data_IF_568232194557
#
_entry.id   IF_568232194557
#
_cell.length_a   1.000
_cell.length_b   1.000
_cell.length_c   1.000
_cell.angle_alpha   90.00
_cell.angle_beta   90.00
_cell.angle_gamma   90.00
#
_symmetry.space_group_name_H-M   'P 1'
#
loop_
_entity.id
_entity.type
_entity.pdbx_description
1 polymer ?
#
# COMPACT_ATOMS: atom_id res chain seq x y z
N UNK A 1 -20.29 -9.56 15.42
CA UNK A 1 -19.57 -8.22 14.79
C UNK A 1 -19.26 -8.39 12.81
N UNK A 2 -19.21 -8.00 12.12
CA UNK A 2 -19.06 -8.11 11.39
C UNK A 2 -17.29 -8.39 10.62
N UNK A 3 -17.20 -9.44 9.99
CA UNK A 3 -15.81 -9.21 9.20
C UNK A 3 -15.31 -8.31 8.95
N UNK A 4 -15.79 -7.61 7.82
CA UNK A 4 -15.59 -6.48 7.22
C UNK A 4 -15.44 -4.97 8.15
N UNK A 5 -16.26 -5.10 9.48
CA UNK A 5 -16.03 -3.95 10.64
C UNK A 5 -14.60 -4.39 10.99
N UNK A 6 -14.09 -5.89 11.56
CA UNK A 6 -12.88 -6.04 12.19
C UNK A 6 -11.90 -5.38 11.13
N UNK A 7 -11.63 -5.56 10.21
CA UNK A 7 -10.83 -4.57 8.85
C UNK A 7 -10.96 -3.38 8.88
N UNK A 8 -11.93 -3.04 9.04
CA UNK A 8 -11.94 -1.54 9.33
C UNK A 8 -11.51 -0.89 10.48
N UNK A 9 -11.77 -1.38 11.54
CA UNK A 9 -11.22 -0.89 13.01
C UNK A 9 -9.78 -1.31 12.62
N UNK A 10 -8.99 -2.00 12.37
CA UNK A 10 -7.96 -1.89 12.17
C UNK A 10 -7.08 -0.74 11.12
N UNK A 11 -7.84 -1.00 10.11
CA UNK A 11 -7.47 0.35 9.18
C UNK A 11 -7.33 1.45 9.89
N UNK A 12 -8.73 1.92 11.13
CA UNK A 12 -8.45 2.97 11.60
C UNK A 12 -7.58 3.40 12.20
N UNK A 13 -6.95 2.22 12.98
CA UNK A 13 -5.52 2.48 13.67
C UNK A 13 -4.35 3.18 13.29
N UNK A 14 -4.05 2.47 11.81
CA UNK A 14 -3.65 3.21 10.79
C UNK A 14 -3.76 4.38 10.42
N UNK A 15 -5.02 4.83 10.28
CA UNK A 15 -5.41 6.32 9.85
C UNK A 15 -5.06 6.95 10.71
N UNK A 16 -5.61 6.46 12.80
CA UNK A 16 -4.85 7.44 13.82
C UNK A 16 -3.82 7.18 13.68
N UNK A 17 -2.42 6.64 13.14
CA UNK A 17 -1.08 6.83 13.24
C UNK A 17 -0.47 7.46 12.13
N UNK A 18 -1.40 7.71 11.23
CA UNK A 18 -1.01 8.75 10.12
C UNK A 18 -1.56 10.03 10.82
N UNK A 19 -2.84 10.09 11.46
CA UNK A 19 -2.71 11.66 11.73
C UNK A 19 -1.97 12.06 12.66
N UNK A 20 -1.63 11.12 13.82
CA UNK A 20 -0.96 11.43 14.33
C UNK A 20 0.74 12.01 14.19
N UNK A 21 1.06 11.34 13.17
CA UNK A 21 2.00 11.57 12.25
C UNK A 21 2.34 13.38 11.61
N UNK A 22 1.09 13.16 11.04
CA UNK A 22 1.41 14.48 10.39
C UNK A 22 0.87 15.97 11.76
N UNK A 23 0.39 15.63 13.07
CA UNK A 23 0.30 16.65 13.85
C UNK A 23 1.55 16.82 14.81
N UNK A 24 2.41 15.59 15.26
CA UNK A 24 3.61 15.19 15.61
C UNK A 24 4.78 15.26 15.37
N UNK A 25 4.94 14.95 13.81
CA UNK A 25 5.94 15.26 13.04
C UNK A 25 6.00 15.31 11.65
N UNK A 26 5.66 15.83 11.22
CA UNK A 26 4.94 16.18 10.17
C UNK A 26 6.02 16.13 8.96
N UNK A 27 7.47 16.58 9.34
CA UNK A 27 9.10 16.60 9.01
C UNK A 27 9.24 14.96 8.64
N UNK A 28 9.00 14.13 9.58
CA UNK A 28 8.95 12.82 9.00
C UNK A 28 10.63 12.23 9.16
N UNK A 29 11.03 13.07 10.27
CA UNK A 29 12.30 13.09 10.68
C UNK A 29 12.78 12.55 12.60
N UNK A 30 11.80 13.81 12.61
CA UNK A 30 11.96 13.38 14.30
C UNK A 30 13.34 14.00 15.14
N UNK A 31 14.02 13.73 16.43
CA UNK A 31 13.24 12.60 17.22
C UNK A 31 11.34 13.37 17.70
N UNK A 32 10.54 12.54 17.49
CA UNK A 32 9.51 12.73 18.63
C UNK A 32 9.73 11.78 19.74
N UNK A 33 7.81 12.32 20.47
CA UNK A 33 8.17 11.71 22.02
C UNK A 33 7.50 10.50 21.45
N UNK A 34 8.65 9.54 22.55
CA UNK A 34 8.97 7.71 22.34
C UNK A 34 7.48 7.39 22.09
N UNK A 35 6.11 7.59 22.83
CA UNK A 35 5.34 7.05 22.83
C UNK A 35 4.30 7.19 21.33
N UNK A 36 4.98 8.03 20.25
CA UNK A 36 4.55 8.54 18.64
C UNK A 36 4.74 7.05 18.12
N UNK A 37 6.07 6.63 18.46
CA UNK A 37 6.68 5.64 17.41
C UNK A 37 5.72 4.06 18.45
N UNK A 38 5.88 3.57 19.24
CA UNK A 38 5.13 3.07 20.28
C UNK A 38 3.49 2.75 19.39
N UNK A 39 2.94 4.20 19.01
CA UNK A 39 1.89 3.82 18.59
C UNK A 39 2.04 3.44 17.00
N UNK A 40 3.15 3.95 16.36
CA UNK A 40 3.11 3.31 15.00
C UNK A 40 3.02 2.00 15.11
N UNK A 41 4.39 1.25 16.00
CA UNK A 41 4.21 -0.51 16.22
C UNK A 41 3.00 -0.64 16.33
N UNK A 42 2.29 -0.43 17.62
CA UNK A 42 0.64 -0.87 17.94
C UNK A 42 -0.37 -1.13 17.06
N UNK A 43 -0.80 0.21 16.27
CA UNK A 43 -1.45 0.61 15.32
C UNK A 43 -0.97 -0.20 14.20
N UNK A 44 0.28 -0.59 13.34
CA UNK A 44 0.72 -1.48 12.69
C UNK A 44 0.16 -3.00 13.18
N UNK A 45 0.54 -3.54 14.57
CA UNK A 45 0.16 -4.85 14.91
C UNK A 45 -1.42 -4.64 15.10
N UNK A 46 -1.79 -3.97 15.19
CA UNK A 46 -3.45 -3.97 15.48
C UNK A 46 -4.10 -3.93 14.24
N UNK A 47 -3.33 -3.38 13.17
CA UNK A 47 -3.82 -3.18 11.67
C UNK A 47 -3.40 -5.31 10.92
N UNK A 48 -2.48 -5.25 11.44
CA UNK A 48 -2.19 -6.58 11.11
C UNK A 48 -3.09 -8.37 11.51
N UNK A 49 -3.33 -8.00 13.23
CA UNK A 49 -3.99 -8.88 13.45
C UNK A 49 -5.74 -8.20 12.63
N UNK A 50 -5.85 -7.68 12.80
CA UNK A 50 -7.41 -7.39 12.62
C UNK A 50 -7.11 -7.85 11.23
N UNK A 51 -6.53 -7.79 10.05
CA UNK A 51 -6.89 -8.44 8.94
C UNK A 51 -6.81 -9.70 8.96
N UNK A 52 -5.58 -10.16 9.07
CA UNK A 52 -5.96 -12.06 10.30
C UNK A 52 -7.01 -12.62 10.63
N UNK A 53 -7.60 -11.94 11.39
CA UNK A 53 -8.29 -12.41 11.99
C UNK A 53 -10.66 -12.40 11.48
N UNK A 54 -10.28 -11.79 10.12
CA UNK A 54 -11.56 -11.20 9.82
C UNK A 54 -12.33 -12.21 9.01
N UNK A 55 -11.21 -13.22 8.27
CA UNK A 55 -11.58 -14.44 7.75
C UNK A 55 -12.17 -15.48 8.36
N UNK A 56 -11.14 -15.88 9.53
CA UNK A 56 -11.76 -16.91 10.65
C UNK A 56 -13.09 -15.89 11.35
N UNK A 57 -13.07 -15.05 11.61
CA UNK A 57 -14.32 -14.75 12.28
C UNK A 57 -15.67 -14.61 11.23
N UNK A 58 -15.29 -14.30 9.56
CA UNK A 58 -16.13 -14.68 8.41
C UNK A 58 -16.69 -16.18 8.31
N UNK A 59 -15.73 -17.09 8.86
CA UNK A 59 -16.01 -18.45 8.71
C UNK A 59 -16.85 -19.32 10.07
N UNK A 60 -16.76 -18.60 11.20
CA UNK A 60 -16.82 -18.13 12.51
C UNK A 60 -18.41 -18.13 12.37
N UNK A 61 -18.57 -17.29 11.91
CA UNK A 61 -20.02 -16.12 11.75
C UNK A 61 -20.46 -17.34 10.53
N UNK A 62 -20.57 -17.53 9.66
CA UNK A 62 -20.66 -18.11 8.60
C UNK A 62 -21.00 -16.95 7.40
N UNK A 63 -20.55 -15.81 7.55
CA UNK A 63 -20.31 -14.75 6.87
C UNK A 63 -19.89 -14.21 5.74
N UNK A 64 -18.76 -15.48 5.29
CA UNK A 64 -18.00 -15.10 4.49
C UNK A 64 -18.54 -15.16 2.42
N UNK A 65 -17.77 -14.44 1.86
CA UNK A 65 -18.49 -13.79 0.64
C UNK A 65 -17.15 -12.91 -0.08
N UNK A 66 -17.88 -13.08 -1.54
CA UNK A 66 -16.80 -12.33 -2.63
C UNK A 66 -16.86 -10.44 -2.11
N UNK A 67 -17.77 -9.75 -1.38
CA UNK A 67 -17.68 -8.82 -0.78
C UNK A 67 -16.37 -8.15 0.35
N UNK A 68 -16.59 -9.61 0.84
CA UNK A 68 -15.44 -9.94 2.11
C UNK A 68 -13.77 -9.76 1.66
N UNK A 69 -13.44 -10.44 1.16
CA UNK A 69 -12.57 -10.66 0.10
C UNK A 69 -12.18 -8.90 -1.08
N UNK A 70 -13.17 -8.74 -1.37
CA UNK A 70 -12.74 -7.62 -2.25
C UNK A 70 -12.20 -6.23 -0.99
N UNK A 71 -12.89 -6.35 0.42
CA UNK A 71 -12.87 -5.08 1.01
C UNK A 71 -11.68 -5.59 1.49
N UNK A 72 -11.30 -6.52 2.06
CA UNK A 72 -10.49 -6.61 3.03
C UNK A 72 -8.77 -6.69 2.23
N UNK A 73 -8.40 -7.18 0.66
CA UNK A 73 -7.62 -7.00 0.24
C UNK A 73 -7.49 -4.96 -0.54
N UNK A 74 -8.76 -4.96 -0.53
CA UNK A 74 -8.96 -3.44 -1.06
C UNK A 74 -8.29 -2.61 0.17
N UNK A 75 -8.81 -3.06 1.42
CA UNK A 75 -7.95 -1.76 2.42
C UNK A 75 -6.45 -2.09 2.59
N UNK A 76 -5.93 -3.40 2.29
CA UNK A 76 -4.50 -3.89 2.23
C UNK A 76 -3.96 -2.57 1.58
N UNK A 77 -4.34 -2.72 0.19
CA UNK A 77 -4.51 -1.51 -0.66
C UNK A 77 -4.02 -0.54 -0.62
N UNK A 78 -5.05 0.26 0.10
CA UNK A 78 -4.74 1.58 0.74
C UNK A 78 -3.92 1.97 1.64
N UNK A 79 -3.66 0.57 2.67
CA UNK A 79 -2.46 0.73 3.81
C UNK A 79 -1.14 0.40 3.26
N UNK A 80 -0.74 -0.07 2.19
CA UNK A 80 0.51 -0.06 1.57
C UNK A 80 1.33 1.28 1.71
N UNK A 81 0.81 2.39 1.22
CA UNK A 81 2.07 3.74 1.28
C UNK A 81 1.43 4.52 2.56
N UNK A 82 0.14 4.11 3.37
CA UNK A 82 -0.05 4.66 4.97
C UNK A 82 0.33 4.27 6.04
N UNK A 83 0.78 3.10 6.04
CA UNK A 83 1.40 2.22 7.17
C UNK A 83 3.03 2.50 6.83
N UNK A 84 3.79 2.68 5.48
CA UNK A 84 4.96 2.76 5.33
C UNK A 84 5.29 3.88 5.48
N UNK A 85 4.33 5.39 5.37
CA UNK A 85 4.67 6.34 6.11
C UNK A 85 4.96 6.76 7.73
N UNK A 86 4.37 5.74 8.32
CA UNK A 86 4.82 5.93 9.51
C UNK A 86 6.23 5.18 9.84
N UNK A 87 6.50 4.15 9.04
CA UNK A 87 7.82 3.51 9.26
C UNK A 87 9.02 4.41 8.86
N UNK A 88 8.73 5.60 7.91
CA UNK A 88 9.69 6.25 6.63
C UNK A 88 10.09 7.32 8.48
N UNK A 89 8.77 7.69 8.92
CA UNK A 89 8.80 8.42 10.17
C UNK A 89 9.47 7.73 11.44
N UNK A 90 9.10 6.57 11.74
CA UNK A 90 10.09 6.15 12.25
C UNK A 90 11.77 5.95 12.45
N UNK A 91 12.04 6.01 10.97
CA UNK A 91 13.23 5.43 10.75
C UNK A 91 14.13 6.52 10.72
N UNK A 92 13.21 8.19 10.93
CA UNK A 92 13.48 9.05 10.61
C UNK A 92 14.76 9.37 9.12
N UNK A 93 13.65 9.02 7.98
CA UNK A 93 13.84 9.54 6.48
C UNK A 93 13.94 10.69 5.73
N UNK A 94 12.97 11.43 6.87
CA UNK A 94 12.08 12.09 5.97
C UNK A 94 11.84 12.57 4.55
N UNK A 95 11.95 13.26 3.61
CA UNK A 95 11.87 13.70 2.25
C UNK A 95 12.98 13.65 1.33
N UNK A 96 13.70 12.49 2.29
CA UNK A 96 15.11 11.77 1.82
C UNK A 96 14.74 10.49 0.14
N UNK A 97 15.80 10.30 -0.36
CA UNK A 97 14.89 9.64 -1.68
C UNK A 97 15.09 7.94 -1.38
N UNK A 98 15.71 7.93 -0.12
CA UNK A 98 15.22 6.60 0.74
C UNK A 98 13.95 6.86 1.45
N UNK A 99 13.54 7.96 2.34
CA UNK A 99 12.27 8.24 2.77
C UNK A 99 11.13 7.93 1.47
N UNK A 100 11.09 8.44 0.49
CA UNK A 100 10.22 8.55 -0.42
C UNK A 100 10.12 6.74 -1.30
N UNK A 101 10.97 5.79 -1.17
CA UNK A 101 10.88 4.73 -1.75
C UNK A 101 10.66 3.66 -0.40
N UNK A 102 10.69 4.13 0.48
CA UNK A 102 10.54 3.30 1.40
C UNK A 102 8.76 3.56 1.70
N UNK A 103 8.16 4.70 1.60
CA UNK A 103 6.98 4.84 1.72
C UNK A 103 6.07 4.54 0.75
N UNK A 104 7.03 3.91 -0.50
CA UNK A 104 6.21 3.74 -1.39
C UNK A 104 6.24 2.02 -2.19
N UNK A 105 7.63 1.46 -1.57
CA UNK A 105 7.66 0.08 -2.24
C UNK A 105 6.63 -0.81 -1.81
N UNK A 106 5.87 -0.49 -1.08
CA UNK A 106 5.48 -1.61 -0.61
C UNK A 106 4.28 -2.28 -1.50
N UNK A 107 3.25 -0.67 -2.55
CA UNK A 107 2.66 -1.13 -3.97
C UNK A 107 3.66 -2.07 -4.65
N UNK A 108 4.02 -3.01 -4.74
CA UNK A 108 4.64 -4.09 -5.43
C UNK A 108 4.48 -5.13 -4.74
N UNK A 109 4.98 -5.51 -4.06
CA UNK A 109 4.63 -6.85 -3.03
C UNK A 109 3.03 -6.61 -3.97
N UNK A 110 2.01 -6.18 -2.98
CA UNK A 110 0.67 -5.85 -2.68
C UNK A 110 0.39 -6.07 -4.39
N UNK A 111 0.71 -5.62 -5.11
CA UNK A 111 0.60 -5.79 -6.82
C UNK A 111 0.56 -7.26 -7.04
N UNK A 112 1.88 -7.68 -6.92
CA UNK A 112 2.27 -9.06 -7.85
C UNK A 112 1.51 -9.88 -7.21
N UNK A 113 1.07 -9.66 -5.43
CA UNK A 113 0.55 -10.94 -5.35
C UNK A 113 -1.23 -10.54 -5.20
N UNK A 114 -2.09 -9.85 -5.80
CA UNK A 114 -3.12 -9.37 -6.23
C UNK A 114 -3.02 -10.19 -7.40
N UNK A 115 -2.24 -9.81 -8.38
CA UNK A 115 -2.07 -10.03 -9.89
C UNK A 115 -1.90 -11.68 -10.27
N UNK A 116 -1.05 -12.39 -8.71
CA UNK A 116 -0.82 -13.85 -8.63
C UNK A 116 -2.24 -14.57 -8.36
N UNK A 117 -2.90 -14.07 -7.42
CA UNK A 117 -4.15 -14.59 -6.97
C UNK A 117 -5.83 -13.98 -7.72
N UNK A 118 -5.19 -13.92 -9.13
CA UNK A 118 -6.40 -13.27 -10.33
C UNK A 118 -5.97 -14.12 -11.07
N UNK A 119 -4.91 -14.95 -11.12
CA UNK A 119 -4.18 -16.54 -11.96
C UNK A 119 -4.98 -17.58 -11.03
N UNK A 120 -4.35 -17.52 -9.85
CA UNK A 120 -4.26 -18.63 -9.29
C UNK A 120 -5.64 -18.97 -8.56
N UNK A 121 -6.52 -18.10 -8.31
CA UNK A 121 -8.09 -17.96 -7.65
C UNK A 121 -7.67 -18.49 -6.45
N UNK A 122 -6.26 -18.14 -5.43
CA UNK A 122 -6.39 -18.37 -4.44
C UNK A 122 -5.24 -17.79 -3.74
N UNK A 123 -5.31 -17.02 -2.99
CA UNK A 123 -4.07 -16.32 -2.08
C UNK A 123 -3.11 -17.14 -1.06
N UNK A 124 -2.01 -17.43 -1.89
CA UNK A 124 -1.68 -18.42 -1.16
C UNK A 124 0.06 -17.54 -0.31
N UNK A 125 -0.92 -17.42 1.11
CA UNK A 125 0.52 -17.37 1.63
C UNK A 125 1.04 -18.66 2.57
N UNK A 126 2.36 -18.43 1.95
CA UNK A 126 3.52 -19.25 2.53
C UNK A 126 3.77 -19.23 3.84
N UNK A 127 4.64 -20.18 4.25
CA UNK A 127 5.36 -20.35 6.06
C UNK A 127 6.22 -18.58 6.00
N UNK A 128 6.70 -18.41 4.42
CA UNK A 128 7.42 -17.07 4.40
C UNK A 128 6.78 -16.43 3.04
N UNK A 129 6.19 -15.60 3.51
CA UNK A 129 5.18 -14.96 2.19
C UNK A 129 5.70 -13.26 1.86
N UNK A 130 6.34 -12.49 2.48
CA UNK A 130 6.72 -11.22 2.67
C UNK A 130 6.08 -10.18 3.73
N UNK A 131 4.48 -10.32 2.98
CA UNK A 131 3.65 -9.27 3.64
C UNK A 131 3.86 -9.50 5.10
N UNK A 132 3.68 -10.70 5.81
CA UNK A 132 3.79 -10.96 7.20
C UNK A 132 5.58 -10.80 7.74
N UNK A 133 6.26 -11.25 6.85
CA UNK A 133 7.71 -10.56 7.63
C UNK A 133 8.04 -9.30 7.53
N UNK A 134 7.27 -8.82 6.44
CA UNK A 134 7.80 -6.83 6.30
C UNK A 134 6.58 -6.24 7.82
N UNK A 135 5.85 -6.81 7.64
CA UNK A 135 5.09 -6.22 8.86
C UNK A 135 5.63 -6.38 10.12
N UNK A 136 6.34 -7.70 10.32
CA UNK A 136 7.27 -7.79 11.81
C UNK A 136 7.79 -6.88 11.93
N UNK A 137 8.73 -6.60 10.74
CA UNK A 137 10.16 -6.10 10.62
C UNK A 137 9.61 -4.58 11.11
N UNK A 138 8.80 -4.03 10.28
CA UNK A 138 8.08 -2.71 10.28
C UNK A 138 7.85 -2.15 11.90
N UNK A 139 7.17 -3.45 12.60
CA UNK A 139 6.44 -3.35 14.06
C UNK A 139 8.32 -3.32 15.14
N UNK A 140 8.63 -3.88 14.68
CA UNK A 140 10.14 -4.10 15.14
C UNK A 140 10.82 -2.57 15.10
N UNK A 141 11.20 -2.59 14.08
CA UNK A 141 11.72 -0.94 13.79
C UNK A 141 10.98 0.52 14.70
N UNK A 142 9.37 0.52 14.20
CA UNK A 142 9.16 1.05 14.92
C UNK A 142 9.44 1.17 16.52
N UNK A 143 8.88 -0.47 17.17
CA UNK A 143 9.26 -0.24 18.42
C UNK A 143 10.70 0.27 19.12
N UNK A 144 11.79 -0.52 18.15
CA UNK A 144 13.07 0.43 18.64
C UNK A 144 13.29 1.44 18.35
N UNK A 145 12.77 2.43 17.24
CA UNK A 145 12.95 3.84 17.74
C UNK A 145 11.66 4.47 18.60
N UNK A 146 10.99 3.95 19.29
CA UNK A 146 10.64 4.09 20.42
C UNK A 146 11.65 4.22 21.79
N UNK A 147 12.02 2.74 21.76
CA UNK A 147 13.11 2.71 22.77
C UNK A 147 14.54 3.43 22.79
N UNK A 148 15.20 3.39 21.85
CA UNK A 148 16.48 4.13 21.28
C UNK A 148 16.38 5.93 20.56
N UNK A 149 15.56 6.08 19.37
CA UNK A 149 15.08 7.02 18.89
C UNK A 149 15.42 6.40 17.61
N UNK A 150 14.70 7.17 16.43
CA UNK A 150 15.43 7.32 15.30
C UNK A 150 16.60 6.97 14.89
N UNK A 151 17.41 7.64 15.86
CA UNK A 151 18.62 8.42 15.30
C UNK A 151 19.64 6.57 15.03
N UNK A 152 19.18 5.63 15.83
CA UNK A 152 19.78 4.26 15.89
C UNK A 152 20.19 4.01 14.11
N UNK A 153 18.70 4.24 13.09
CA UNK A 153 18.99 4.21 12.11
C UNK A 153 20.14 4.45 11.05
N UNK A 154 20.60 5.69 11.53
CA UNK A 154 21.74 6.58 10.79
C UNK A 154 22.87 6.48 11.07
N UNK A 155 23.23 5.82 12.65
CA UNK A 155 24.72 5.26 13.24
C UNK A 155 24.92 4.15 12.23
N UNK A 156 26.45 4.12 12.22
CA UNK A 156 26.80 2.96 11.25
C UNK A 156 26.95 2.07 11.97
N UNK A 157 27.20 1.10 11.36
CA UNK A 157 26.54 -0.52 10.97
C UNK A 157 27.98 -1.02 12.06
N UNK A 158 29.16 -0.74 11.43
CA UNK A 158 30.09 -1.03 12.18
C UNK A 158 30.31 -0.83 13.67
N UNK A 159 30.47 0.55 14.07
CA UNK A 159 30.07 0.90 15.44
C UNK A 159 28.78 0.37 16.25
N UNK A 160 28.02 -0.19 16.02
CA UNK A 160 27.03 -0.99 16.85
C UNK A 160 27.25 -2.96 16.57
N UNK A 161 27.29 -3.21 15.28
CA UNK A 161 27.90 -4.95 15.58
C UNK A 161 29.36 -5.15 15.25
N UNK A 162 30.24 -3.95 14.96
CA UNK A 162 31.63 -4.68 14.54
C UNK A 162 31.28 -5.07 13.18
N UNK A 163 33.29 -5.11 12.69
CA UNK A 163 33.30 -5.61 10.77
C UNK A 163 33.42 -4.13 10.16
N UNK A 164 33.96 -3.17 10.60
CA UNK A 164 34.26 -2.29 10.22
C UNK A 164 34.51 -2.36 8.54
N UNK A 165 35.58 -3.66 8.19
CA UNK A 165 36.07 -3.88 7.15
C UNK A 165 34.51 -4.28 6.09
N UNK A 166 34.18 -4.73 6.68
CA UNK A 166 32.61 -4.89 5.74
C UNK A 166 31.59 -4.03 5.27
N UNK A 167 31.32 -3.62 6.67
CA UNK A 167 30.49 -2.28 6.65
C UNK A 167 30.52 -1.01 6.62
N UNK A 168 31.86 -0.58 6.33
CA UNK A 168 32.64 0.80 6.02
C UNK A 168 31.65 1.78 6.83
N UNK A 169 31.90 2.81 6.18
CA UNK A 169 30.75 3.94 6.53
C UNK A 169 29.13 4.09 6.24
N UNK A 170 29.26 2.57 6.09
CA UNK A 170 27.52 2.38 6.02
C UNK A 170 26.27 2.64 7.45
N UNK A 171 25.49 3.26 7.20
CA UNK A 171 24.32 3.54 8.62
C UNK A 171 23.14 2.12 8.03
N UNK A 172 22.54 1.84 9.01
CA UNK A 172 21.50 0.42 9.06
C UNK A 172 20.38 1.26 7.56
N UNK A 173 20.69 2.84 7.07
CA UNK A 173 19.71 3.68 6.48
C UNK A 173 19.83 3.21 5.46
N UNK A 174 21.21 3.09 5.20
CA UNK A 174 22.21 2.92 3.37
C UNK A 174 22.08 1.57 3.05
N UNK A 175 22.31 1.10 3.73
CA UNK A 175 21.21 -1.12 3.10
C UNK A 175 19.88 -0.90 3.27
N UNK A 176 19.21 -0.09 3.87
CA UNK A 176 17.94 -0.45 3.86
C UNK A 176 17.44 -0.61 2.40
N UNK A 177 17.21 0.05 1.48
CA UNK A 177 16.90 0.63 0.27
C UNK A 177 17.22 -1.17 -0.61
N UNK A 178 18.26 -1.57 -0.64
CA UNK A 178 19.17 -2.55 -1.24
C UNK A 178 18.55 -3.54 -0.77
N UNK A 179 18.36 -3.78 0.92
CA UNK A 179 17.95 -5.02 1.31
C UNK A 179 16.40 -5.08 0.97
N UNK A 180 15.59 -4.34 1.26
CA UNK A 180 13.95 -4.58 0.82
C UNK A 180 13.55 -4.43 -0.67
N UNK A 181 14.18 -3.75 -1.59
CA UNK A 181 14.52 -4.02 -3.12
C UNK A 181 14.66 -5.32 -3.29
N UNK A 182 15.53 -5.53 -2.95
CA UNK A 182 16.76 -7.07 -3.59
C UNK A 182 15.62 -8.46 -2.60
N UNK A 183 14.76 -8.32 -1.62
CA UNK A 183 14.07 -8.95 -1.13
C UNK A 183 12.77 -9.30 -2.00
N UNK A 184 12.31 -8.39 -2.86
CA UNK A 184 10.91 -8.40 -3.47
C UNK A 184 11.30 -8.90 -4.87
N UNK A 185 12.67 -7.62 -5.79
CA UNK A 185 13.04 -9.09 -7.06
C UNK A 185 13.50 -10.03 -6.75
N UNK A 186 14.44 -10.76 -5.80
CA UNK A 186 15.23 -11.95 -6.14
C UNK A 186 14.39 -13.19 -5.21
N UNK A 187 13.27 -12.51 -4.48
CA UNK A 187 12.23 -13.54 -3.48
C UNK A 187 10.74 -13.23 -3.36
N UNK A 188 10.19 -12.75 -3.72
CA UNK A 188 8.51 -12.68 -3.76
C UNK A 188 7.96 -12.98 -5.33
N UNK A 189 9.06 -11.85 -6.31
CA UNK A 189 8.41 -11.43 -7.70
C UNK A 189 8.83 -12.68 -8.07
N UNK A 190 9.69 -13.63 -8.07
CA UNK A 190 9.82 -14.88 -8.79
C UNK A 190 8.91 -15.83 -8.30
N UNK A 191 8.20 -16.29 -7.22
CA UNK A 191 7.42 -16.99 -6.53
C UNK A 191 6.03 -16.54 -7.01
N UNK A 192 5.74 -15.35 -7.32
CA UNK A 192 4.65 -14.72 -8.08
C UNK A 192 4.44 -14.72 -9.58
N UNK A 193 5.67 -14.85 -10.20
CA UNK A 193 5.67 -15.45 -11.18
C UNK A 193 5.43 -16.92 -11.99
N UNK A 194 6.53 -17.60 -10.64
CA UNK A 194 6.42 -19.18 -11.21
C UNK A 194 4.94 -19.75 -11.06
N UNK A 195 4.20 -18.72 -9.82
CA UNK A 195 2.97 -19.58 -9.92
C UNK A 195 1.49 -19.34 -10.65
N UNK A 196 1.95 -18.01 -11.17
CA UNK A 196 0.90 -17.70 -12.67
C UNK A 196 1.35 -18.35 -13.43
N UNK A 197 2.73 -18.74 -14.18
CA UNK A 197 3.16 -19.43 -14.96
C UNK A 197 2.60 -20.88 -14.79
N UNK A 198 2.43 -21.59 -13.42
CA UNK A 198 2.28 -22.85 -13.19
C UNK A 198 0.58 -22.80 -13.21
N UNK A 199 0.04 -22.31 -12.93
CA UNK A 199 -1.51 -21.57 -12.76
C UNK A 199 -2.26 -21.75 -14.74
N UNK A 200 -1.16 -21.31 -15.32
CA UNK A 200 -1.51 -20.98 -16.53
C UNK A 200 -1.03 -22.01 -17.60
N UNK A 201 -0.35 -22.65 -17.20
CA UNK A 201 0.25 -23.79 -17.86
C UNK A 201 -0.97 -24.95 -17.54
N UNK A 202 -1.01 -24.95 -16.33
CA UNK A 202 -2.34 -26.36 -15.53
C UNK A 202 -3.47 -25.69 -16.62
N UNK A 203 -3.72 -24.40 -16.99
CA UNK A 203 -5.09 -24.59 -17.69
C UNK A 203 -4.79 -24.19 -19.17
N UNK A 204 -4.02 -25.46 -19.48
CA UNK A 204 -3.35 -25.27 -21.03
C UNK A 204 -3.36 -23.61 -22.14
N UNK A 205 -3.00 -22.08 -21.29
CA UNK A 205 -3.19 -21.21 -21.69
C UNK A 205 -1.83 -20.80 -21.85
N UNK A 206 -1.72 -19.66 -22.82
CA UNK A 206 -0.19 -19.38 -23.34
C UNK A 206 0.32 -18.33 -22.10
N UNK A 207 1.66 -18.15 -22.03
CA UNK A 207 2.26 -17.68 -21.00
C UNK A 207 2.54 -16.48 -21.40
N UNK A 208 3.53 -16.24 -22.42
CA UNK A 208 4.08 -14.78 -22.41
C UNK A 208 2.82 -13.72 -22.37
N UNK A 209 1.64 -13.65 -23.45
CA UNK A 209 0.83 -12.41 -23.14
C UNK A 209 0.35 -12.34 -21.34
N UNK A 210 0.58 -12.92 -20.54
CA UNK A 210 0.02 -12.47 -19.15
C UNK A 210 1.12 -11.30 -18.71
N UNK A 211 2.27 -11.24 -19.40
CA UNK A 211 3.13 -10.41 -18.95
C UNK A 211 2.91 -8.66 -18.96
N UNK A 212 1.80 -8.42 -20.15
CA UNK A 212 1.21 -7.71 -20.63
C UNK A 212 0.40 -6.90 -19.74
N UNK A 213 -0.30 -7.88 -18.47
CA UNK A 213 -0.71 -7.43 -17.45
C UNK A 213 -0.16 -6.56 -16.39
N UNK A 214 1.42 -6.26 -16.63
CA UNK A 214 1.77 -5.56 -15.34
C UNK A 214 1.72 -4.21 -16.07
N UNK A 215 1.20 -4.23 -17.25
CA UNK A 215 0.90 -2.10 -17.51
C UNK A 215 0.74 -1.34 -16.68
N UNK A 216 -0.46 -1.87 -16.11
CA UNK A 216 -1.31 -0.90 -14.83
C UNK A 216 0.48 -0.24 -14.32
N UNK A 217 0.75 -1.74 -13.33
CA UNK A 217 1.85 -1.29 -12.04
C UNK A 217 2.81 -0.87 -12.50
N UNK A 218 3.62 -1.05 -14.02
CA UNK A 218 4.58 -0.51 -14.67
C UNK A 218 4.27 1.41 -14.95
N UNK A 219 3.02 1.34 -15.53
CA UNK A 219 2.80 2.62 -15.79
C UNK A 219 2.49 3.40 -14.00
N UNK A 220 2.11 3.05 -13.13
CA UNK A 220 1.78 3.53 -11.95
C UNK A 220 3.50 3.63 -11.34
N UNK A 221 3.88 2.51 -11.41
CA UNK A 221 5.79 3.01 -11.16
C UNK A 221 6.42 3.89 -11.41
N UNK A 222 6.65 4.04 -13.02
CA UNK A 222 7.00 4.66 -14.11
C UNK A 222 6.96 6.63 -13.97
N UNK A 223 5.55 6.82 -13.91
CA UNK A 223 5.06 8.08 -13.60
C UNK A 223 5.01 8.16 -12.04
N UNK A 224 5.08 7.60 -11.49
CA UNK A 224 5.45 7.97 -9.91
C UNK A 224 6.53 7.89 -9.90
N UNK A 225 7.25 7.59 -9.84
CA UNK A 225 8.98 7.55 -9.91
C UNK A 225 9.49 9.05 -10.59
N UNK A 226 9.08 8.81 -12.08
CA UNK A 226 9.04 10.26 -13.28
C UNK A 226 8.94 11.59 -12.64
N UNK A 227 7.36 11.55 -11.30
CA UNK A 227 7.42 12.97 -10.79
C UNK A 227 8.50 12.87 -9.33
N UNK A 228 7.99 12.23 -8.66
CA UNK A 228 8.42 12.26 -7.55
C UNK A 228 9.91 11.98 -6.98
N UNK A 229 11.17 11.46 -7.97
CA UNK A 229 12.46 11.25 -8.29
C UNK A 229 13.03 12.07 -9.59
N UNK A 230 12.16 12.97 -9.57
CA UNK A 230 12.95 13.96 -10.83
C UNK A 230 13.81 15.21 -10.27
N UNK A 231 14.32 15.48 -10.68
CA UNK A 231 15.58 16.50 -10.36
C UNK A 231 14.78 17.73 -9.99
N UNK A 232 13.67 18.10 -11.37
CA UNK A 232 13.20 19.62 -11.42
C UNK A 232 11.66 19.41 -9.92
N UNK A 233 11.47 18.32 -9.86
CA UNK A 233 10.38 18.50 -8.68
C UNK A 233 10.60 19.13 -7.43
N UNK A 234 9.56 19.77 -6.93
CA UNK A 234 9.69 20.68 -5.71
C UNK A 234 9.15 19.89 -5.07
N UNK A 235 8.43 18.80 -4.64
CA UNK A 235 7.71 17.79 -3.67
C UNK A 235 8.71 17.21 -2.66
N UNK A 236 9.71 16.64 -3.01
CA UNK A 236 10.71 16.57 -1.97
C UNK A 236 11.24 18.00 -1.43
N UNK A 237 11.73 18.68 -2.45
CA UNK A 237 12.09 19.62 -1.66
C UNK A 237 11.03 20.76 -0.35
N UNK A 238 9.97 20.61 -0.44
CA UNK A 238 8.96 21.09 0.49
C UNK A 238 8.29 20.20 1.24
N UNK A 239 8.69 19.02 1.39
CA UNK A 239 8.11 18.04 2.20
C UNK A 239 6.45 18.16 1.94
N UNK A 240 6.25 17.66 0.63
CA UNK A 240 4.79 16.96 -0.15
C UNK A 240 4.39 15.08 0.23
N UNK A 241 5.51 14.38 0.66
CA UNK A 241 5.68 13.34 0.79
C UNK A 241 3.88 12.54 1.25
N UNK A 242 4.02 13.39 2.30
CA UNK A 242 2.69 12.80 3.09
C UNK A 242 1.34 12.84 2.20
N UNK A 243 1.15 14.10 1.72
CA UNK A 243 0.09 14.01 0.66
C UNK A 243 0.19 13.55 -0.08
N UNK A 244 1.57 13.26 -1.12
CA UNK A 244 1.91 11.98 -2.10
C UNK A 244 1.22 10.57 -1.67
N UNK A 245 1.90 10.21 -0.96
CA UNK A 245 1.26 9.26 -0.48
C UNK A 245 -0.41 8.81 -0.34
N UNK A 246 -1.17 9.78 0.02
CA UNK A 246 -2.41 9.92 0.58
C UNK A 246 -2.86 9.93 -0.63
N UNK A 247 -2.48 10.63 -2.04
CA UNK A 247 -3.07 10.63 -2.99
C UNK A 247 -2.73 8.84 -3.81
N UNK A 248 -1.80 8.56 -3.59
CA UNK A 248 -1.30 7.34 -4.02
C UNK A 248 -2.00 5.97 -3.38
N UNK A 249 -2.26 6.39 -2.50
CA UNK A 249 -3.15 5.12 -1.68
C UNK A 249 -4.80 4.76 -2.69
N UNK A 250 -4.71 6.38 -2.65
CA UNK A 250 -6.30 5.60 -3.69
C UNK A 250 -6.29 5.34 -5.09
N UNK A 251 -5.32 5.96 -5.54
CA UNK A 251 -4.91 5.71 -7.16
C UNK A 251 -4.88 4.13 -7.30
N UNK A 252 -3.88 3.62 -6.34
CA UNK A 252 -2.78 2.60 -5.73
C UNK A 252 -4.39 1.41 -5.64
N UNK A 253 -5.24 1.56 -4.67
CA UNK A 253 -5.99 0.89 -4.17
C UNK A 253 -7.53 0.98 -5.48
N UNK A 254 -7.53 1.94 -5.98
CA UNK A 254 -8.22 1.62 -7.19
C UNK A 254 -7.69 1.07 -7.97
N UNK A 255 -6.34 0.95 -8.12
CA UNK A 255 -5.97 -0.13 -9.37
C UNK A 255 -6.42 -1.62 -8.83
N UNK A 256 -5.50 -1.82 -8.03
CA UNK A 256 -5.54 -3.40 -7.01
C UNK A 256 -7.42 -3.83 -6.86
N UNK A 257 -8.40 -2.76 -6.24
CA UNK A 257 -9.72 -3.52 -6.23
C UNK A 257 -10.24 -3.52 -7.81
N UNK A 258 -9.53 -3.27 -8.51
CA UNK A 258 -10.22 -3.55 -10.12
C UNK A 258 -10.03 -4.94 -10.46
N UNK A 259 -8.92 -5.62 -10.21
CA UNK A 259 -7.97 -6.53 -10.47
C UNK A 259 -8.62 -7.89 -9.25
N UNK A 260 -8.91 -7.43 -8.64
CA UNK A 260 -9.56 -7.97 -7.40
C UNK A 260 -11.01 -8.28 -7.59
N UNK A 261 -11.75 -7.53 -7.65
CA UNK A 261 -12.93 -7.24 -8.65
C UNK A 261 -13.14 -8.16 -9.70
N UNK A 262 -12.32 -7.90 -10.98
CA UNK A 262 -12.31 -8.65 -12.17
C UNK A 262 -12.19 -10.12 -11.52
N UNK A 263 -11.43 -10.65 -10.51
CA UNK A 263 -10.93 -12.42 -10.08
C UNK A 263 -12.07 -12.43 -9.75
N UNK A 264 -12.75 -11.74 -8.83
CA UNK A 264 -14.48 -12.31 -8.41
C UNK A 264 -14.98 -12.62 -8.98
N UNK A 265 -15.61 -11.60 -9.86
CA UNK A 265 -16.26 -11.77 -11.39
C UNK A 265 -16.24 -12.54 -12.42
N UNK A 266 -14.81 -12.97 -12.27
CA UNK A 266 -14.21 -13.89 -13.45
C UNK A 266 -14.34 -12.84 -15.10
N UNK A 267 -14.21 -11.75 -14.83
CA UNK A 267 -14.03 -10.88 -15.75
C UNK A 267 -12.64 -10.65 -16.16
N UNK A 268 -12.19 -10.14 -17.51
CA UNK A 268 -11.12 -10.37 -18.32
C UNK A 268 -9.98 -8.68 -17.09
N UNK A 269 -9.01 -9.28 -17.89
CA UNK A 269 -7.61 -8.59 -16.57
C UNK A 269 -7.92 -6.99 -16.87
N UNK A 270 -8.01 -6.14 -15.52
CA UNK A 270 -8.37 -4.79 -16.14
C UNK A 270 -7.19 -3.99 -16.28
N UNK A 271 -6.89 -3.83 -17.86
CA UNK A 271 -5.38 -2.91 -17.72
C UNK A 271 -5.21 -1.69 -17.21
N UNK A 272 -6.43 -1.07 -17.16
CA UNK A 272 -6.51 0.98 -16.90
C UNK A 272 -7.64 0.90 -15.98
N UNK A 273 -6.51 1.97 -15.09
CA UNK A 273 -8.21 3.21 -14.13
C UNK A 273 -7.69 4.70 -14.51
N UNK A 274 -8.56 5.04 -14.54
CA UNK A 274 -8.33 7.07 -15.27
C UNK A 274 -7.87 7.37 -13.62
N UNK A 275 -7.30 7.09 -12.65
CA UNK A 275 -6.71 7.47 -11.49
C UNK A 275 -4.73 7.18 -11.88
N UNK A 276 -4.67 6.82 -13.07
CA UNK A 276 -3.70 6.73 -13.55
C UNK A 276 -3.22 8.01 -14.09
N UNK A 277 -4.23 8.85 -15.39
CA UNK A 277 -4.08 9.68 -15.80
C UNK A 277 -3.48 11.09 -15.12
N UNK A 278 -3.98 11.70 -13.69
CA UNK A 278 -3.17 12.69 -13.09
C UNK A 278 -1.86 12.54 -12.69
N UNK A 279 -1.53 11.13 -12.21
CA UNK A 279 -0.29 10.51 -12.27
C UNK A 279 0.74 10.64 -13.19
N UNK A 280 0.17 9.94 -14.14
CA UNK A 280 0.88 10.75 -15.57
C UNK A 280 1.17 12.21 -16.03
N UNK A 281 0.20 12.68 -15.60
CA UNK A 281 0.22 14.29 -15.78
C UNK A 281 1.58 15.11 -14.92
N UNK A 282 1.37 14.61 -13.81
CA UNK A 282 2.29 14.75 -12.93
C UNK A 282 3.57 15.33 -13.16
N UNK A 283 3.82 14.09 -13.69
CA UNK A 283 5.04 13.47 -14.32
C UNK A 283 4.98 14.53 -15.57
N UNK A 284 4.61 14.67 -16.73
CA UNK A 284 4.96 15.43 -17.95
C UNK A 284 5.24 17.01 -17.12
N UNK A 285 4.15 17.39 -16.50
CA UNK A 285 4.18 18.63 -15.61
C UNK A 285 5.41 19.15 -15.70
N UNK A 286 6.13 18.14 -14.46
CA UNK A 286 7.22 18.63 -14.38
C UNK A 286 8.53 18.52 -15.28
N UNK A 287 8.58 17.34 -15.74
CA UNK A 287 9.74 16.63 -16.93
C UNK A 287 9.54 17.91 -18.34
N UNK A 288 8.26 17.77 -18.62
CA UNK A 288 8.38 18.47 -20.16
C UNK A 288 8.86 20.09 -20.17
N UNK A 289 8.68 20.55 -19.68
CA UNK A 289 8.66 22.36 -19.50
C UNK A 289 10.26 22.69 -20.14
N UNK A 290 10.93 21.68 -18.67
CA UNK A 290 12.45 21.92 -18.80
C UNK A 290 13.19 21.33 -19.90
N UNK A 291 12.64 19.82 -20.59
CA UNK A 291 12.61 19.16 -21.73
C UNK A 291 12.41 20.00 -23.45
N UNK A 292 12.00 21.13 -22.92
CA UNK A 292 11.33 22.23 -24.37
C UNK A 292 11.99 23.87 -24.14
N UNK A 293 12.81 23.85 -22.97
CA UNK A 293 13.82 24.55 -23.01
C UNK A 293 13.24 26.22 -21.61
N UNK A 294 11.53 25.62 -21.51
CA UNK A 294 10.60 26.80 -20.76
C UNK A 294 10.76 26.93 -19.51
N UNK A 295 12.16 26.28 -18.29
CA UNK A 295 12.43 26.29 -17.33
C UNK A 295 11.44 25.18 -16.38
N UNK A 296 11.61 25.21 -15.23
CA UNK A 296 10.76 24.65 -14.38
C UNK A 296 9.81 25.42 -14.50
N UNK A 297 8.39 24.08 -13.70
CA UNK A 297 6.99 24.40 -12.87
C UNK A 297 7.80 25.20 -11.71
N UNK A 298 6.54 25.60 -11.39
CA UNK A 298 6.74 26.96 -9.67
C UNK A 298 5.84 25.64 -8.94
N UNK A 299 6.79 25.53 -7.61
CA UNK A 299 6.67 24.56 -6.59
C UNK A 299 4.81 24.85 -6.38
N UNK A 300 4.24 26.48 -6.14
CA UNK A 300 2.44 26.29 -5.85
C UNK A 300 1.92 25.89 -7.16
N UNK A 301 2.19 26.02 -8.24
CA UNK A 301 1.53 24.78 -9.59
C UNK A 301 1.98 23.52 -9.38
N UNK A 302 2.96 23.10 -8.98
CA UNK A 302 3.26 21.48 -8.89
C UNK A 302 2.28 20.83 -7.17
N UNK A 303 2.36 22.22 -6.50
CA UNK A 303 1.63 21.91 -5.11
C UNK A 303 0.09 21.44 -5.05
N UNK A 304 -0.58 22.84 -6.05
CA UNK A 304 -1.77 22.74 -6.52
C UNK A 304 -2.47 21.64 -7.46
N UNK A 305 -1.27 21.36 -8.92
CA UNK A 305 -1.51 19.83 -9.28
C UNK A 305 -1.98 18.36 -8.41
N UNK A 306 -1.26 18.55 -7.45
CA UNK A 306 -0.77 17.28 -6.46
C UNK A 306 -2.32 17.50 -5.71
N UNK A 307 -2.58 18.64 -4.97
CA UNK A 307 -4.10 18.85 -3.84
C UNK A 307 -5.11 18.06 -5.12
N UNK A 308 -4.93 19.14 -6.32
CA UNK A 308 -6.12 18.51 -7.59
C UNK A 308 -6.35 16.88 -7.62
N UNK A 309 -5.31 16.46 -7.88
CA UNK A 309 -5.09 15.08 -7.87
C UNK A 309 -5.68 14.08 -6.96
N UNK A 310 -5.28 14.51 -5.37
CA UNK A 310 -5.80 14.34 -4.41
C UNK A 310 -7.28 13.84 -4.11
N UNK A 311 -8.09 15.54 -4.77
CA UNK A 311 -9.43 15.56 -4.08
C UNK A 311 -10.17 14.59 -5.44
N UNK A 312 -9.31 14.62 -6.53
CA UNK A 312 -10.04 13.83 -7.63
C UNK A 312 -9.96 12.21 -7.69
N UNK A 313 -8.63 11.85 -7.18
CA UNK A 313 -8.73 10.33 -6.17
C UNK A 313 -9.81 10.22 -5.56
N UNK A 314 -9.53 10.21 -4.05
CA UNK A 314 -10.33 10.64 -3.14
C UNK A 314 -11.97 10.85 -3.63
N UNK A 315 -12.88 11.37 -4.34
CA UNK A 315 -14.20 11.46 -4.58
C UNK A 315 -14.59 9.76 -5.85
N UNK A 316 -13.33 10.04 -6.50
CA UNK A 316 -13.50 8.53 -7.60
C UNK A 316 -13.51 7.36 -7.05
N UNK A 317 -12.27 7.06 -5.90
CA UNK A 317 -12.21 6.22 -5.10
C UNK A 317 -13.30 5.79 -4.25
N UNK A 318 -14.42 6.49 -3.44
CA UNK A 318 -15.38 6.56 -2.70
C UNK A 318 -16.67 6.83 -3.52
N UNK A 319 -16.91 7.15 -4.26
CA UNK A 319 -17.96 6.71 -5.65
C UNK A 319 -18.03 5.78 -5.83
N UNK A 320 -17.17 5.26 -6.40
CA UNK A 320 -16.81 3.75 -6.86
C UNK A 320 -17.07 2.96 -5.61
N UNK A 321 -16.25 2.60 -4.41
CA UNK A 321 -16.42 1.83 -3.12
C UNK A 321 -17.96 1.88 -3.02
N UNK A 322 -18.66 3.01 -2.46
CA UNK A 322 -19.70 2.85 -2.09
C UNK A 322 -20.71 2.21 -3.05
N UNK A 323 -20.45 2.47 -4.60
CA UNK A 323 -21.42 1.71 -5.38
C UNK A 323 -21.57 0.17 -5.50
N UNK A 324 -20.03 0.10 -5.36
CA UNK A 324 -19.50 -1.38 -5.85
C UNK A 324 -20.38 -2.25 -4.52
N UNK A 325 -19.77 -1.43 -3.06
CA UNK A 325 -20.22 -2.27 -1.62
C UNK A 325 -22.09 -2.52 -1.88
N UNK A 326 -22.55 -1.25 -2.07
CA UNK A 326 -23.93 -1.35 -2.45
C UNK A 326 -24.80 -2.36 -3.28
N UNK A 327 -24.27 -2.21 -4.51
CA UNK A 327 -24.33 -3.39 -5.54
C UNK A 327 -24.59 -4.95 -5.02
N UNK A 328 -23.27 -5.45 -4.41
CA UNK A 328 -22.92 -6.35 -3.95
C UNK A 328 -23.66 -7.09 -2.87
N UNK A 329 -24.15 -6.25 -2.01
CA UNK A 329 -24.47 -5.96 -0.74
C UNK A 329 -26.40 -6.31 -1.02
N UNK A 330 -26.67 -5.24 -2.38
CA UNK A 330 -27.57 -5.88 -2.53
C UNK A 330 -28.17 -6.85 -3.59
N UNK A 331 -27.26 -7.40 -4.44
CA UNK A 331 -27.71 -8.46 -5.32
C UNK A 331 -27.36 -9.89 -4.42
N UNK A 332 -26.65 -9.51 -2.85
CA UNK A 332 -26.48 -10.95 -2.18
C UNK A 332 -27.60 -11.00 -0.88
N UNK A 333 -27.80 -9.87 -0.67
CA UNK A 333 -29.17 -9.43 0.62
C UNK A 333 -28.10 -9.43 1.96
N UNK A 334 -26.83 -8.79 1.85
CA UNK A 334 -26.14 -8.84 3.08
C UNK A 334 -25.69 -7.29 3.23
N UNK A 335 -25.27 -7.22 4.81
CA UNK A 335 -24.92 -5.79 4.99
C UNK A 335 -23.50 -6.20 5.08
N UNK A 336 -22.97 -4.73 4.45
CA UNK A 336 -21.63 -4.39 4.34
C UNK A 336 -20.59 -4.43 6.09
N UNK A 337 -21.24 -3.76 7.00
CA UNK A 337 -20.58 -3.93 8.65
C UNK A 337 -21.57 -4.36 9.98
N UNK A 338 -22.52 -4.84 9.12
CA UNK A 338 -23.25 -5.69 10.06
C UNK A 338 -23.52 -7.30 9.88
N UNK A 339 -23.96 -8.15 10.88
CA UNK A 339 -24.86 -8.98 10.90
C UNK A 339 -26.28 -9.07 11.32
N UNK A 340 -27.11 -9.11 10.81
CA UNK A 340 -28.51 -9.33 11.17
C UNK A 340 -28.33 -10.39 12.45
N UNK A 341 -29.22 -10.04 13.15
CA UNK A 341 -29.69 -11.07 14.53
C UNK A 341 -30.81 -12.09 13.51
N UNK A 342 -30.36 -13.14 14.01
CA UNK A 342 -31.39 -14.55 13.40
C UNK A 342 -32.88 -14.03 13.45
N UNK A 343 -33.56 -13.56 14.22
CA UNK A 343 -34.98 -13.12 14.18
C UNK A 343 -34.90 -11.82 13.33
N UNK A 344 -34.35 -11.16 12.37
CA UNK A 344 -34.25 -9.98 10.92
C UNK A 344 -34.42 -11.52 9.84
N UNK A 345 -33.49 -12.36 10.17
CA UNK A 345 -33.28 -12.99 8.88
C UNK A 345 -34.56 -13.81 8.45
N UNK A 346 -35.52 -14.51 9.85
CA UNK A 346 -36.51 -14.82 8.90
C UNK A 346 -37.89 -14.29 8.88
N UNK A 347 -38.11 -12.64 8.98
CA UNK A 347 -38.80 -11.80 9.08
C UNK A 347 -38.55 -11.52 7.57
N UNK A 348 -37.52 -11.41 6.76
CA UNK A 348 -36.86 -10.82 5.40
C UNK A 348 -37.57 -12.05 4.65
N UNK A 349 -37.09 -13.17 5.06
CA UNK A 349 -37.36 -14.45 4.18
C UNK A 349 -38.97 -14.55 4.13
N UNK A 350 -39.87 -14.23 4.87
CA UNK A 350 -41.63 -14.37 5.24
C UNK A 350 -42.51 -13.20 4.59
N UNK A 351 -41.40 -12.36 4.12
CA UNK A 351 -41.60 -10.46 2.99
C UNK A 351 -41.13 -10.96 1.71
#
# INVERSE_FOLDING_TARGET
MAPNLVTLIGFGAILFNVLCLVIFMPDLVGPGHPILYFSFAFGLWMYSTMDNIDGKQARRTGSSSPLGELFDHGIDSLNCTLASLCETAAMGLGNTKTGWFTALIPVLPMWFSTWETYHTHTLYLGYFNGPTEGLIIACLCMALSGVYGPHIWHEKIADTIGYPEVFHDYSFKDIWFPVIFSTFIFIHLPFCVKNVVSARRAQGLPVLPVFLEWTPILTFTAAGCAWAFSPYTTLRSENHLVLFCLTLSFAFGRMTTKVILAHLLRQPFPYWTVMLVPLIGGAFLVNTPPLLGYGTVSAALELWYLRGYFVFALVVYFNWAVKTINTICGYLGIKCLTIPYQEEIVRVKNT
#
